data_IF_321471566368
#
_entry.id   IF_321471566368
#
_cell.length_a   1.000
_cell.length_b   1.000
_cell.length_c   1.000
_cell.angle_alpha   90.00
_cell.angle_beta   90.00
_cell.angle_gamma   90.00
#
_symmetry.space_group_name_H-M   'P 1'
#
loop_
_entity.id
_entity.type
_entity.pdbx_description
1 polymer ?
#
# COMPACT_ATOMS: atom_id res chain seq x y z
N UNK A 1 -12.11 25.16 -14.33
CA UNK A 1 -11.95 23.32 -14.75
C UNK A 1 -12.84 22.82 -14.22
N UNK A 2 -13.69 22.14 -15.13
CA UNK A 2 -14.69 21.05 -14.57
C UNK A 2 -13.92 19.91 -14.80
N UNK A 3 -13.59 19.18 -13.43
CA UNK A 3 -12.87 17.65 -13.70
C UNK A 3 -13.52 16.92 -14.62
N UNK A 4 -12.20 16.22 -15.79
CA UNK A 4 -12.56 15.42 -16.39
C UNK A 4 -12.65 14.27 -15.44
N UNK A 5 -13.89 13.76 -16.14
CA UNK A 5 -14.33 12.33 -15.36
C UNK A 5 -14.00 11.28 -16.62
N UNK A 6 -13.08 11.44 -17.03
CA UNK A 6 -12.48 10.51 -18.33
C UNK A 6 -11.27 9.39 -17.34
N UNK A 7 -11.62 8.31 -17.27
CA UNK A 7 -10.70 7.77 -16.73
C UNK A 7 -8.86 7.60 -17.59
N UNK A 8 -8.37 8.51 -17.10
CA UNK A 8 -7.07 8.04 -17.88
C UNK A 8 -6.52 6.60 -16.98
N UNK A 9 -6.37 6.06 -18.14
CA UNK A 9 -5.68 4.49 -17.79
C UNK A 9 -4.40 4.91 -17.15
N UNK A 10 -3.84 4.33 -15.92
CA UNK A 10 -3.03 4.23 -15.40
C UNK A 10 -1.94 3.44 -15.71
N UNK A 11 -0.98 3.70 -16.24
CA UNK A 11 0.26 3.48 -17.38
C UNK A 11 1.08 2.47 -16.78
N UNK A 12 1.42 1.23 -17.34
CA UNK A 12 1.67 -0.04 -16.83
C UNK A 12 2.62 0.52 -15.81
N UNK A 13 3.99 1.19 -16.18
CA UNK A 13 5.09 1.85 -15.62
C UNK A 13 4.74 2.53 -14.02
N UNK A 14 3.62 3.32 -14.40
CA UNK A 14 3.07 4.00 -13.21
C UNK A 14 2.65 3.10 -12.13
N UNK A 15 1.78 2.23 -12.67
CA UNK A 15 1.15 0.78 -11.86
C UNK A 15 1.74 0.08 -11.33
N UNK A 16 3.08 -0.22 -12.01
CA UNK A 16 4.26 -0.94 -11.40
C UNK A 16 5.39 -0.35 -10.48
N UNK A 17 5.96 0.49 -10.81
CA UNK A 17 6.54 1.71 -9.64
C UNK A 17 5.54 2.11 -8.45
N UNK A 18 4.42 2.41 -8.47
CA UNK A 18 3.52 2.75 -7.15
C UNK A 18 3.81 0.89 -6.41
N UNK A 19 3.18 -0.09 -7.27
CA UNK A 19 3.08 -1.63 -6.46
C UNK A 19 4.94 -1.64 -5.62
N UNK A 20 5.45 -1.35 -6.65
CA UNK A 20 7.12 -1.95 -5.94
C UNK A 20 7.45 -0.71 -4.61
N UNK A 21 7.04 0.55 -4.72
CA UNK A 21 7.36 1.29 -3.73
C UNK A 21 6.51 0.95 -2.66
N UNK A 22 5.09 0.73 -2.47
CA UNK A 22 4.54 0.45 -1.32
C UNK A 22 4.91 -0.94 -0.80
N UNK A 23 5.28 -3.06 -2.08
CA UNK A 23 6.16 -3.40 -1.57
C UNK A 23 7.36 -3.09 -0.74
N UNK A 24 8.32 -2.63 -0.89
CA UNK A 24 9.59 -1.91 -0.10
C UNK A 24 9.06 -1.14 1.25
N UNK A 25 8.22 -0.13 1.02
CA UNK A 25 7.24 0.39 2.53
C UNK A 25 6.67 -0.87 3.52
N UNK A 26 6.16 -1.67 2.72
CA UNK A 26 5.42 -2.50 3.57
C UNK A 26 6.57 -4.15 4.43
N UNK A 27 7.84 -3.93 3.34
CA UNK A 27 8.71 -4.75 3.61
C UNK A 27 9.30 -4.13 4.86
N UNK A 28 9.61 -3.05 4.74
CA UNK A 28 10.72 -2.43 5.75
C UNK A 28 9.94 -2.46 6.79
N UNK A 29 8.66 -1.90 6.90
CA UNK A 29 7.69 -1.53 8.25
C UNK A 29 7.65 -3.14 8.63
N UNK A 30 7.33 -4.11 8.09
CA UNK A 30 7.25 -5.31 8.77
C UNK A 30 8.50 -6.07 9.15
N UNK A 31 9.20 -5.74 8.70
CA UNK A 31 10.65 -6.25 9.16
C UNK A 31 10.78 -5.15 10.69
N UNK A 32 11.15 -3.91 10.32
CA UNK A 32 11.02 -2.91 11.72
C UNK A 32 10.16 -3.71 12.75
N UNK A 33 9.06 -3.67 12.73
CA UNK A 33 8.16 -4.16 13.71
C UNK A 33 8.47 -5.60 14.14
N UNK A 34 8.64 -6.78 13.17
CA UNK A 34 9.01 -7.99 13.71
C UNK A 34 10.66 -7.56 14.51
N UNK A 35 11.35 -6.84 13.88
CA UNK A 35 12.88 -6.62 14.76
C UNK A 35 12.65 -6.39 16.07
N UNK A 36 11.69 -5.04 16.67
CA UNK A 36 10.88 -4.44 17.56
C UNK A 36 10.36 -6.13 18.52
N UNK A 37 9.48 -6.52 17.91
CA UNK A 37 8.55 -7.66 18.64
C UNK A 37 9.91 -8.73 19.07
N UNK A 38 10.98 -8.95 18.22
CA UNK A 38 12.08 -10.35 18.44
C UNK A 38 12.95 -9.12 20.02
N UNK A 39 13.17 -8.10 19.96
CA UNK A 39 13.62 -7.76 21.04
C UNK A 39 13.09 -7.95 21.84
N UNK A 40 11.86 -7.28 22.02
CA UNK A 40 10.79 -7.07 23.14
C UNK A 40 10.66 -8.39 24.02
N UNK A 41 10.81 -9.67 23.21
CA UNK A 41 10.66 -10.96 23.50
C UNK A 41 12.07 -11.70 23.90
N UNK A 42 13.02 -10.76 23.87
CA UNK A 42 13.97 -11.70 24.19
C UNK A 42 14.92 -12.54 23.23
N UNK A 43 14.06 -13.01 22.12
CA UNK A 43 14.53 -13.77 20.97
C UNK A 43 15.91 -13.68 20.12
N UNK A 44 15.64 -14.26 19.10
CA UNK A 44 17.02 -13.76 18.17
C UNK A 44 16.28 -14.41 16.76
N UNK A 45 16.66 -13.61 15.96
CA UNK A 45 16.08 -13.77 14.07
C UNK A 45 17.60 -14.03 13.43
N UNK A 46 17.60 -14.81 12.87
CA UNK A 46 18.62 -15.03 11.46
C UNK A 46 18.39 -14.03 10.14
N UNK A 47 18.79 -13.02 10.34
CA UNK A 47 19.08 -11.89 9.43
C UNK A 47 19.85 -12.27 8.12
N UNK A 48 20.75 -13.30 8.18
CA UNK A 48 21.42 -13.55 7.22
C UNK A 48 20.34 -14.30 5.81
N UNK A 49 19.43 -14.13 5.66
CA UNK A 49 18.10 -14.80 4.72
C UNK A 49 17.42 -13.49 4.69
N UNK A 50 17.63 -12.29 5.61
CA UNK A 50 16.82 -10.94 4.66
C UNK A 50 16.69 -10.59 3.43
N UNK A 51 17.97 -10.76 2.40
CA UNK A 51 18.33 -10.27 0.92
C UNK A 51 17.36 -11.49 0.86
N UNK A 52 17.75 -12.82 0.54
CA UNK A 52 17.20 -13.81 -0.29
C UNK A 52 15.70 -13.57 -0.33
N UNK A 53 15.23 -12.98 1.32
CA UNK A 53 13.78 -12.64 1.63
C UNK A 53 13.37 -11.60 0.88
N UNK A 54 14.21 -10.56 0.63
CA UNK A 54 13.89 -9.39 0.01
C UNK A 54 13.48 -9.31 -1.62
N UNK A 55 14.53 -10.25 -2.23
CA UNK A 55 14.52 -10.49 -3.76
C UNK A 55 12.92 -11.54 -3.78
N UNK A 56 12.95 -12.33 -3.41
CA UNK A 56 11.29 -12.80 -3.09
C UNK A 56 10.90 -12.36 -2.57
N UNK A 57 10.57 -11.16 -2.31
CA UNK A 57 9.62 -10.13 -2.14
C UNK A 57 9.29 -9.71 -3.14
N UNK A 58 10.38 -8.99 -3.55
CA UNK A 58 10.02 -8.26 -4.99
C UNK A 58 9.31 -9.49 -6.19
N UNK A 59 9.90 -10.21 -6.27
CA UNK A 59 9.65 -11.26 -6.80
C UNK A 59 7.69 -11.60 -6.97
N UNK A 60 7.65 -11.65 -5.80
CA UNK A 60 5.83 -11.87 -5.56
C UNK A 60 5.46 -10.64 -6.02
N UNK A 61 5.50 -9.53 -5.40
CA UNK A 61 5.33 -8.16 -5.41
C UNK A 61 5.36 -7.88 -6.62
N UNK A 62 6.29 -8.15 -7.92
CA UNK A 62 5.95 -7.95 -9.51
C UNK A 62 5.12 -8.96 -10.28
N UNK A 63 5.25 -10.43 -9.58
CA UNK A 63 3.56 -11.18 -9.94
C UNK A 63 2.30 -10.88 -9.14
N UNK A 64 2.14 -10.38 -8.38
CA UNK A 64 1.10 -9.78 -7.49
C UNK A 64 0.64 -8.18 -8.36
N UNK A 65 1.42 -7.33 -9.04
CA UNK A 65 1.09 -6.17 -9.55
C UNK A 65 0.40 -6.94 -11.46
N UNK A 66 1.27 -7.41 -11.65
CA UNK A 66 0.94 -8.40 -13.01
C UNK A 66 -0.27 -8.97 -12.78
N UNK A 67 -0.78 -9.60 -12.16
CA UNK A 67 -1.56 -10.60 -12.01
C UNK A 67 -3.21 -9.67 -11.83
N UNK A 68 -2.85 -8.95 -10.86
CA UNK A 68 -4.03 -8.07 -10.58
C UNK A 68 -4.06 -6.74 -11.66
N UNK A 69 -3.06 -6.43 -12.90
CA UNK A 69 -3.10 -5.40 -13.22
C UNK A 69 -4.35 -6.16 -14.66
N UNK A 70 -3.83 -7.84 -14.80
CA UNK A 70 -4.48 -8.56 -16.11
C UNK A 70 -5.67 -8.98 -15.29
N UNK A 71 -6.42 -8.94 -14.32
CA UNK A 71 -7.31 -9.34 -13.53
C UNK A 71 -8.51 -8.17 -13.30
N UNK A 72 -7.81 -7.10 -13.33
CA UNK A 72 -8.49 -5.48 -13.31
C UNK A 72 -8.63 -5.67 -15.22
N UNK A 73 -8.11 -5.88 -16.07
CA UNK A 73 -8.47 -5.61 -17.64
C UNK A 73 -9.65 -6.42 -17.60
N UNK A 74 -9.32 -7.75 -16.95
CA UNK A 74 -10.84 -8.74 -17.18
C UNK A 74 -12.39 -8.46 -16.81
N UNK A 75 -11.82 -7.52 -15.36
CA UNK A 75 -13.50 -7.54 -14.60
C UNK A 75 -13.81 -5.96 -14.87
N UNK A 76 -13.40 -5.11 -15.34
CA UNK A 76 -14.16 -4.18 -15.39
C UNK A 76 -12.76 -3.25 -16.91
N UNK A 77 -12.87 -3.96 -18.23
CA UNK A 77 -12.07 -3.71 -19.44
C UNK A 77 -13.04 -2.20 -19.42
N UNK A 78 -13.75 -1.51 -19.44
CA UNK A 78 -14.38 0.15 -19.78
C UNK A 78 -14.12 0.45 -18.66
N UNK A 79 -13.97 0.61 -17.54
CA UNK A 79 -13.49 1.36 -16.08
C UNK A 79 -14.07 1.69 -15.61
N UNK A 80 -15.84 1.09 -15.80
CA UNK A 80 -17.03 1.83 -15.72
C UNK A 80 -17.02 1.46 -13.83
N UNK A 81 -16.89 0.64 -13.21
CA UNK A 81 -16.77 0.66 -12.27
C UNK A 81 -15.55 1.63 -11.40
N UNK A 82 -14.30 1.82 -11.55
CA UNK A 82 -13.86 3.16 -11.03
C UNK A 82 -14.33 4.53 -11.32
N UNK A 83 -14.73 4.46 -12.60
CA UNK A 83 -15.46 6.03 -13.08
C UNK A 83 -16.73 6.31 -12.12
N UNK A 84 -17.40 5.12 -11.23
CA UNK A 84 -18.96 4.87 -10.29
C UNK A 84 -18.14 5.28 -9.31
N UNK A 85 -17.17 4.47 -8.61
CA UNK A 85 -16.60 4.54 -7.77
C UNK A 85 -16.03 5.78 -7.37
N UNK A 86 -15.49 6.33 -8.46
CA UNK A 86 -14.55 7.86 -8.42
C UNK A 86 -15.38 9.04 -8.09
N UNK A 87 -16.69 8.67 -9.05
CA UNK A 87 -17.93 10.03 -8.58
C UNK A 87 -18.86 9.90 -7.40
N UNK A 88 -19.06 8.66 -6.87
CA UNK A 88 -19.25 8.00 -5.75
C UNK A 88 -18.50 9.12 -4.63
N UNK A 89 -17.28 8.69 -4.48
CA UNK A 89 -16.27 9.36 -3.75
C UNK A 89 -16.50 10.83 -3.61
N UNK A 90 -16.03 11.32 -4.96
CA UNK A 90 -16.52 12.71 -5.02
C UNK A 90 -18.04 13.62 -4.93
N UNK A 91 -18.88 12.74 -4.83
CA UNK A 91 -20.22 13.24 -4.46
C UNK A 91 -19.89 13.38 -2.92
N UNK A 92 -19.98 12.12 -2.00
CA UNK A 92 -19.50 12.12 -0.66
C UNK A 92 -18.84 13.56 -0.45
N UNK A 93 -17.68 13.50 -0.71
CA UNK A 93 -16.87 14.33 -0.05
C UNK A 93 -16.97 15.62 -0.78
N UNK A 94 -17.49 16.00 -1.57
CA UNK A 94 -18.01 17.72 -1.97
C UNK A 94 -16.48 18.24 -2.83
N UNK A 95 -16.12 16.55 -4.06
CA UNK A 95 -15.20 16.93 -4.82
C UNK A 95 -13.54 17.63 -3.88
N UNK A 96 -13.41 17.23 -2.34
CA UNK A 96 -12.21 17.16 -1.85
C UNK A 96 -11.99 15.41 -1.64
N UNK A 97 -10.74 15.62 -1.59
CA UNK A 97 -9.80 14.30 -1.54
C UNK A 97 -9.83 14.17 -0.27
N UNK A 98 -11.01 12.69 0.74
CA UNK A 98 -10.53 12.53 1.69
C UNK A 98 -9.15 12.17 2.36
N UNK A 99 -8.75 12.38 3.87
CA UNK A 99 -7.67 12.29 4.30
C UNK A 99 -7.64 10.85 4.82
N UNK A 100 -8.70 9.81 4.52
CA UNK A 100 -8.04 8.77 4.97
C UNK A 100 -9.07 7.86 3.96
N UNK A 101 -9.09 6.91 3.54
CA UNK A 101 -10.09 6.21 2.69
C UNK A 101 -10.92 5.29 2.91
N UNK A 102 -10.50 4.41 3.86
CA UNK A 102 -11.34 3.41 5.02
C UNK A 102 -10.17 2.51 5.92
N UNK A 103 -10.53 3.16 7.05
CA UNK A 103 -10.53 1.99 8.04
C UNK A 103 -10.29 0.70 7.69
N UNK A 104 -11.06 -0.28 7.57
CA UNK A 104 -11.21 -1.46 7.64
C UNK A 104 -10.34 -1.72 5.64
N UNK A 105 -10.42 -0.90 5.30
CA UNK A 105 -9.59 -1.12 3.83
C UNK A 105 -8.07 -1.47 4.13
N UNK A 106 -7.29 0.06 4.95
CA UNK A 106 -6.33 0.34 5.88
C UNK A 106 -5.86 -0.78 6.46
N UNK A 107 -6.59 -1.21 7.25
CA UNK A 107 -6.37 -2.61 8.21
C UNK A 107 -6.10 -4.13 7.30
N UNK A 108 -7.44 -4.49 7.08
CA UNK A 108 -7.27 -5.31 5.35
C UNK A 108 -5.86 -5.45 4.87
N UNK A 109 -5.56 -4.50 3.93
CA UNK A 109 -4.10 -4.43 3.35
C UNK A 109 -2.96 -4.27 4.74
N UNK A 110 -2.73 -3.79 5.53
CA UNK A 110 -1.84 -3.90 6.85
C UNK A 110 -1.30 -5.47 7.05
N UNK A 111 -2.65 -6.05 7.19
CA UNK A 111 -2.91 -7.87 7.45
C UNK A 111 -2.27 -8.20 6.35
N UNK A 112 -2.40 -8.00 5.03
CA UNK A 112 -2.17 -8.85 4.08
C UNK A 112 -0.71 -8.60 3.28
N UNK A 113 -0.24 -7.31 3.84
CA UNK A 113 1.05 -7.28 3.31
C UNK A 113 1.68 -7.85 4.87
N UNK A 114 2.06 -7.61 5.57
CA UNK A 114 2.51 -8.08 7.09
C UNK A 114 2.28 -9.76 6.91
N UNK A 115 1.32 -10.04 6.86
CA UNK A 115 1.36 -11.91 6.41
C UNK A 115 2.18 -12.14 5.35
N UNK A 116 2.16 -11.68 4.02
CA UNK A 116 2.92 -11.74 2.76
C UNK A 116 4.24 -11.85 2.93
N UNK A 117 4.65 -10.79 3.97
CA UNK A 117 6.17 -10.45 3.92
C UNK A 117 6.81 -12.00 5.14
N UNK A 118 5.89 -11.56 6.52
CA UNK A 118 6.51 -12.64 7.16
C UNK A 118 6.15 -14.02 6.61
N UNK A 119 5.61 -14.45 5.87
CA UNK A 119 5.12 -15.90 4.56
C UNK A 119 6.74 -15.97 3.83
N UNK A 120 7.03 -15.10 3.16
CA UNK A 120 8.35 -14.95 2.51
C UNK A 120 9.31 -14.96 3.01
N UNK A 121 9.79 -14.55 4.65
CA UNK A 121 10.88 -14.40 5.09
C UNK A 121 10.57 -15.75 5.69
N UNK A 122 9.73 -16.45 5.84
CA UNK A 122 9.71 -18.61 6.46
C UNK A 122 10.08 -18.94 5.44
N UNK A 123 9.67 -18.57 4.12
CA UNK A 123 10.33 -19.24 2.88
C UNK A 123 11.32 -18.98 2.25
N UNK A 124 11.76 -18.11 2.91
CA UNK A 124 13.43 -17.83 2.81
C UNK A 124 14.46 -18.35 3.65
N UNK A 125 13.92 -19.31 4.52
CA UNK A 125 14.60 -19.37 6.07
C UNK A 125 14.61 -18.67 6.95
N UNK A 126 13.87 -17.12 6.94
CA UNK A 126 13.94 -16.58 8.35
C UNK A 126 13.19 -17.61 9.12
N UNK A 127 13.80 -17.99 10.68
CA UNK A 127 12.77 -18.60 11.64
C UNK A 127 12.19 -17.30 12.31
N UNK A 128 10.86 -17.30 12.18
CA UNK A 128 10.04 -16.27 12.83
C UNK A 128 9.20 -17.49 13.83
N UNK A 129 9.56 -16.52 15.32
CA UNK A 129 8.60 -17.31 16.51
C UNK A 129 7.09 -16.81 16.31
N UNK A 130 5.69 -17.87 16.43
CA UNK A 130 4.74 -17.42 16.36
C UNK A 130 4.26 -16.20 17.50
N UNK A 131 4.92 -16.06 18.95
CA UNK A 131 5.43 -14.76 19.30
C UNK A 131 5.47 -13.53 19.02
N UNK A 132 6.33 -13.76 18.34
CA UNK A 132 7.08 -12.47 17.72
C UNK A 132 6.23 -12.22 16.59
N UNK A 133 5.44 -12.96 15.41
CA UNK A 133 4.61 -12.30 14.73
C UNK A 133 3.53 -12.22 14.96
N UNK A 134 3.07 -12.38 16.05
CA UNK A 134 1.83 -11.82 16.69
C UNK A 134 1.89 -10.52 16.96
N UNK A 135 3.00 -10.38 17.47
CA UNK A 135 3.68 -9.15 18.64
C UNK A 135 3.43 -7.84 16.69
N UNK A 136 4.88 -8.61 16.42
CA UNK A 136 5.20 -8.06 15.16
C UNK A 136 3.78 -7.38 14.23
N UNK A 137 3.18 -8.19 14.29
CA UNK A 137 1.69 -7.87 13.94
C UNK A 137 0.94 -6.40 14.18
N UNK A 138 0.91 -6.19 15.87
CA UNK A 138 -0.05 -5.50 16.46
C UNK A 138 1.03 -4.34 16.17
N UNK A 139 2.38 -4.31 16.37
CA UNK A 139 3.39 -2.88 15.88
C UNK A 139 3.31 -2.42 14.90
N UNK A 140 2.86 -3.33 13.44
CA UNK A 140 3.07 -3.06 12.24
C UNK A 140 1.77 -2.06 12.11
N UNK A 141 0.41 -2.36 12.75
CA UNK A 141 -1.12 -1.96 12.43
C UNK A 141 -0.63 -0.37 12.79
N UNK A 142 -0.03 0.37 13.60
CA UNK A 142 0.50 1.83 13.59
C UNK A 142 1.25 2.29 12.29
N UNK A 143 2.40 1.46 11.94
CA UNK A 143 3.23 2.41 10.89
C UNK A 143 2.06 2.04 9.59
N UNK A 144 1.04 1.32 9.36
CA UNK A 144 -0.10 1.24 8.34
C UNK A 144 -0.89 1.99 8.50
N UNK A 145 -1.57 2.65 9.83
CA UNK A 145 -2.41 3.44 9.82
C UNK A 145 -1.66 4.86 9.43
N UNK A 146 -0.48 5.51 9.86
CA UNK A 146 0.45 6.67 9.67
C UNK A 146 0.54 6.57 8.05
N UNK A 147 1.19 5.50 7.17
CA UNK A 147 1.32 5.21 5.85
C UNK A 147 0.25 6.13 5.38
N UNK A 148 -1.28 5.84 5.32
CA UNK A 148 -2.79 5.95 4.64
C UNK A 148 -3.00 7.14 5.32
N UNK A 149 -2.43 7.81 6.59
CA UNK A 149 -2.67 9.24 7.21
C UNK A 149 -2.11 10.21 6.36
N UNK A 150 -0.63 9.60 6.28
CA UNK A 150 0.06 10.37 5.48
C UNK A 150 0.11 10.94 3.82
N UNK A 151 -0.70 9.37 3.35
CA UNK A 151 -0.80 9.63 1.89
C UNK A 151 -2.30 10.27 1.46
N UNK A 152 -2.88 10.12 2.27
CA UNK A 152 -4.13 11.43 2.37
C UNK A 152 -3.43 12.86 2.70
N UNK A 153 -2.80 13.23 3.79
CA UNK A 153 -2.20 14.52 3.89
C UNK A 153 -1.63 14.93 2.36
N UNK A 154 -0.72 14.14 1.78
CA UNK A 154 -0.02 14.58 0.54
C UNK A 154 -0.66 14.69 -0.35
N UNK A 155 -1.81 13.56 -0.77
CA UNK A 155 -2.52 13.73 -2.13
C UNK A 155 -3.44 15.33 -1.78
N UNK A 156 -3.95 15.36 -0.72
CA UNK A 156 -4.79 16.78 -0.42
C UNK A 156 -3.83 17.94 -0.37
N UNK A 157 -2.58 17.82 -0.42
CA UNK A 157 -1.31 19.16 -0.58
C UNK A 157 -1.36 18.85 -1.80
N UNK A 158 -1.25 18.37 -2.87
CA UNK A 158 -1.44 18.29 -4.28
C UNK A 158 -2.82 18.86 -4.76
N UNK A 159 -3.98 18.54 -4.43
CA UNK A 159 -4.80 18.85 -4.96
C UNK A 159 -5.32 20.27 -4.89
N UNK A 160 -5.24 21.02 -3.59
CA UNK A 160 -4.90 22.25 -2.92
C UNK A 160 -3.90 23.48 -3.62
N UNK A 161 -2.87 22.45 -3.96
CA UNK A 161 -2.06 23.32 -4.55
C UNK A 161 -2.31 23.60 -6.27
N UNK A 162 -2.94 22.57 -7.06
CA UNK A 162 -3.91 22.78 -8.41
C UNK A 162 -4.83 23.76 -8.38
N UNK A 163 -5.58 23.37 -7.16
CA UNK A 163 -6.52 24.30 -7.60
C UNK A 163 -5.85 25.81 -7.45
N UNK A 164 -5.43 26.39 -6.50
CA UNK A 164 -4.29 27.63 -6.63
C UNK A 164 -4.23 28.08 -7.99
N UNK A 165 -3.08 27.00 -8.76
CA UNK A 165 -2.84 27.23 -10.07
C UNK A 165 -3.61 27.24 -11.31
N UNK A 166 -4.69 27.13 -11.24
CA UNK A 166 -6.14 27.20 -11.73
C UNK A 166 -6.57 28.34 -11.70
N UNK A 167 -6.63 29.22 -10.41
CA UNK A 167 -7.27 30.48 -10.05
C UNK A 167 -6.27 31.33 -10.49
N UNK A 168 -5.24 31.23 -11.53
CA UNK A 168 -4.63 32.63 -12.06
C UNK A 168 -5.58 33.57 -12.95
N UNK A 169 -6.29 35.01 -12.62
CA UNK A 169 -6.91 35.86 -13.62
C UNK A 169 -6.16 35.80 -14.91
N UNK A 170 -5.91 35.44 -15.98
CA UNK A 170 -5.05 35.97 -17.31
C UNK A 170 -5.54 37.44 -16.83
#
# INVERSE_FOLDING_TARGET
MAYDPSPRRIGYGTWLGVTLLWSSFFFLTTLAAIQLAVALLGVAINLTRLVPAFGLHVGFALALALGIGFLNRQLDPTGEKRARRNAAIQAKYAGKVPTFVSLPGSLASACLFFGTTTAVMQLAGVSLPWPAMGLGLLLHLPAAFVGAFLTGVVLRGIQSRRLRQGHRPI
#
